data_IF_760283706230
#
_entry.id   IF_760283706230
#
_cell.length_a   1.000
_cell.length_b   1.000
_cell.length_c   1.000
_cell.angle_alpha   90.00
_cell.angle_beta   90.00
_cell.angle_gamma   90.00
#
_symmetry.space_group_name_H-M   'P 1'
#
loop_
_entity.id
_entity.type
_entity.pdbx_description
1 polymer ?
#
# COMPACT_ATOMS: atom_id res chain seq x y z
N UNK A 1 -8.94 -20.95 4.20
CA UNK A 1 -7.89 -19.98 4.24
C UNK A 1 -8.55 -19.17 5.71
N UNK A 2 -7.56 -19.22 6.58
CA UNK A 2 -7.78 -19.09 7.84
C UNK A 2 -7.44 -17.39 7.73
N UNK A 3 -8.75 -16.61 8.50
CA UNK A 3 -8.96 -15.28 8.11
C UNK A 3 -7.86 -14.82 9.63
N UNK A 4 -7.29 -13.94 9.52
CA UNK A 4 -6.44 -13.22 10.21
C UNK A 4 -7.21 -12.04 10.92
N UNK A 5 -7.69 -12.21 11.77
CA UNK A 5 -8.54 -11.27 12.88
C UNK A 5 -7.56 -10.16 13.78
N UNK A 6 -6.55 -10.61 13.90
CA UNK A 6 -5.42 -10.08 15.11
C UNK A 6 -4.07 -9.56 14.36
N UNK A 7 -4.28 -8.81 13.13
CA UNK A 7 -2.70 -8.17 11.90
C UNK A 7 -1.79 -7.26 12.65
N UNK A 8 -1.23 -7.44 13.08
CA UNK A 8 0.27 -6.21 13.41
C UNK A 8 1.12 -5.84 12.76
N UNK A 9 1.21 -4.73 12.09
CA UNK A 9 2.90 -4.22 11.17
C UNK A 9 3.98 -4.21 12.07
N UNK A 10 5.34 -4.48 12.03
CA UNK A 10 6.61 -4.62 12.34
C UNK A 10 7.31 -4.06 12.22
N UNK A 11 8.02 -2.61 12.36
CA UNK A 11 8.83 -2.16 11.41
C UNK A 11 10.17 -3.07 12.36
N UNK A 12 11.13 -3.37 11.44
CA UNK A 12 12.30 -3.45 11.67
C UNK A 12 13.18 -2.67 11.00
N UNK A 13 13.96 -1.75 12.03
CA UNK A 13 15.08 -1.24 11.62
C UNK A 13 16.56 -2.14 11.61
N UNK A 14 16.47 -2.40 10.59
CA UNK A 14 17.95 -3.07 10.11
C UNK A 14 18.90 -2.02 9.45
N UNK A 15 20.04 -1.59 10.03
CA UNK A 15 21.30 -0.85 9.86
C UNK A 15 21.71 -0.88 8.18
N UNK A 16 21.43 -1.63 7.40
CA UNK A 16 21.34 -2.10 6.01
C UNK A 16 20.14 -2.21 5.73
N UNK A 17 19.03 -2.46 5.56
CA UNK A 17 17.69 -2.00 4.67
C UNK A 17 16.47 -1.53 5.60
N UNK A 18 15.96 -0.61 5.60
CA UNK A 18 14.00 -0.70 6.33
C UNK A 18 13.61 -1.65 5.35
N UNK A 19 13.12 -2.25 6.23
CA UNK A 19 12.31 -3.54 6.35
C UNK A 19 10.92 -4.11 7.29
N UNK A 20 9.53 -3.68 6.87
CA UNK A 20 8.36 -4.34 7.77
C UNK A 20 8.05 -5.57 7.77
N UNK A 21 7.40 -5.77 8.17
CA UNK A 21 6.96 -7.78 8.57
C UNK A 21 5.59 -7.42 8.61
N UNK A 22 4.31 -8.24 8.29
CA UNK A 22 3.30 -8.71 8.64
C UNK A 22 2.96 -9.59 9.87
N UNK A 23 2.64 -9.60 10.33
CA UNK A 23 2.13 -10.46 11.83
C UNK A 23 1.11 -10.64 12.77
N UNK A 24 1.11 -11.84 13.52
CA UNK A 24 0.23 -12.02 13.87
C UNK A 24 -0.04 -11.70 15.43
N UNK A 25 -0.29 -10.75 16.62
CA UNK A 25 -0.11 -10.80 17.97
C UNK A 25 -0.93 -12.68 18.60
N UNK A 26 0.07 -12.82 19.36
CA UNK A 26 -0.38 -14.08 20.09
C UNK A 26 -0.55 -14.31 21.63
N UNK A 27 -0.18 -12.69 22.04
CA UNK A 27 -0.50 -12.34 23.82
C UNK A 27 -0.88 -10.67 23.94
N UNK A 28 -0.89 -10.58 24.72
CA UNK A 28 -1.47 -9.45 25.50
C UNK A 28 -0.19 -8.44 26.31
N UNK A 29 0.61 -9.49 26.52
CA UNK A 29 2.12 -8.48 27.00
C UNK A 29 3.07 -9.10 26.81
N UNK A 30 4.05 -7.96 26.19
CA UNK A 30 5.86 -7.88 25.91
C UNK A 30 5.42 -8.35 24.17
N UNK A 31 4.37 -8.73 23.64
CA UNK A 31 3.98 -8.89 22.13
C UNK A 31 5.43 -10.17 21.59
N UNK A 32 5.51 -11.40 21.36
CA UNK A 32 5.14 -12.44 21.26
C UNK A 32 4.70 -12.21 19.85
N UNK A 33 5.35 -12.60 18.91
CA UNK A 33 4.74 -11.31 17.18
C UNK A 33 5.54 -12.88 16.40
N UNK A 34 4.89 -13.23 15.44
CA UNK A 34 5.06 -14.60 14.71
C UNK A 34 5.18 -13.83 12.97
N UNK A 35 6.30 -13.72 12.62
CA UNK A 35 6.49 -13.30 11.40
C UNK A 35 5.89 -14.13 10.66
N UNK A 36 5.19 -14.04 9.46
CA UNK A 36 5.06 -14.99 8.74
C UNK A 36 5.65 -15.32 7.54
N UNK A 37 6.47 -14.71 7.14
CA UNK A 37 7.75 -15.00 6.52
C UNK A 37 9.00 -16.11 6.68
N UNK A 38 9.40 -16.01 8.05
CA UNK A 38 9.79 -16.76 8.65
C UNK A 38 9.67 -17.94 9.57
N UNK A 39 8.32 -17.65 9.69
CA UNK A 39 7.55 -18.95 11.02
C UNK A 39 8.17 -18.64 12.15
N UNK A 40 9.31 -17.72 12.61
CA UNK A 40 9.70 -17.19 13.29
C UNK A 40 9.26 -16.38 15.08
N UNK A 41 8.49 -16.96 15.90
CA UNK A 41 8.46 -16.16 17.15
C UNK A 41 9.26 -15.33 17.62
N UNK A 42 9.16 -13.80 17.11
CA UNK A 42 10.03 -12.56 18.15
C UNK A 42 9.08 -12.02 18.97
N UNK A 43 9.46 -11.96 20.30
CA UNK A 43 9.64 -10.66 21.27
C UNK A 43 9.48 -9.32 20.97
N UNK A 44 8.79 -8.28 20.69
CA UNK A 44 8.88 -6.91 20.51
C UNK A 44 8.32 -6.51 21.35
N UNK A 45 9.31 -4.82 21.93
CA UNK A 45 8.38 -4.27 22.53
C UNK A 45 7.30 -3.64 21.99
N UNK A 46 6.51 -2.97 22.95
CA UNK A 46 4.88 -2.38 22.71
C UNK A 46 5.12 -1.69 21.42
N UNK A 47 6.02 -0.18 21.71
CA UNK A 47 6.21 0.80 21.10
C UNK A 47 6.99 0.08 19.18
N UNK A 48 7.47 -0.56 19.19
CA UNK A 48 8.02 -1.30 17.98
C UNK A 48 6.65 -1.77 16.85
N UNK A 49 5.43 -2.19 17.79
CA UNK A 49 4.72 -3.01 16.77
C UNK A 49 3.06 -2.02 16.58
N UNK A 50 3.33 -1.07 15.51
CA UNK A 50 2.21 -0.62 14.51
C UNK A 50 0.61 -0.93 14.14
N UNK A 51 -0.62 -0.66 14.43
CA UNK A 51 -1.60 -1.19 14.40
C UNK A 51 -1.22 -1.81 12.57
N UNK A 52 -2.34 -2.38 12.11
CA UNK A 52 -2.45 -3.16 10.65
C UNK A 52 -3.44 -2.74 10.13
N UNK A 53 -3.74 -2.33 9.03
CA UNK A 53 -4.79 -2.16 8.43
C UNK A 53 -5.91 -3.45 7.84
N UNK A 54 -7.22 -3.48 8.25
CA UNK A 54 -7.61 -5.32 8.00
C UNK A 54 -7.46 -4.84 6.71
N UNK A 55 -7.79 -6.59 5.61
CA UNK A 55 -7.40 -6.89 4.19
C UNK A 55 -8.01 -6.27 3.20
N UNK A 56 -9.36 -5.65 3.99
CA UNK A 56 -10.24 -5.16 2.75
C UNK A 56 -9.73 -3.65 2.16
N UNK A 57 -8.70 -3.17 2.60
CA UNK A 57 -7.84 -1.89 2.22
C UNK A 57 -7.02 -2.04 1.86
N UNK A 58 -6.53 -3.38 1.92
CA UNK A 58 -5.16 -3.79 1.11
C UNK A 58 -5.55 -3.76 -0.33
N UNK A 59 -4.34 -2.68 -1.58
CA UNK A 59 -4.41 -2.70 -2.39
C UNK A 59 -5.46 -0.95 -2.24
N UNK A 60 -5.52 -0.25 -1.77
CA UNK A 60 -6.25 0.80 -2.16
C UNK A 60 -5.91 2.10 -2.92
N UNK A 61 -6.70 2.43 -3.68
CA UNK A 61 -6.63 3.25 -5.04
C UNK A 61 -6.11 4.93 -4.38
N UNK A 62 -6.48 4.71 -3.37
CA UNK A 62 -5.97 6.46 -2.58
C UNK A 62 -6.10 6.11 -0.79
N UNK A 63 -4.69 6.24 -0.48
CA UNK A 63 -4.03 5.99 0.75
C UNK A 63 -4.57 6.68 1.97
N UNK A 64 -5.46 7.72 1.97
CA UNK A 64 -5.75 8.28 3.03
C UNK A 64 -7.45 7.55 3.18
N UNK A 65 -7.62 6.45 2.66
CA UNK A 65 -8.79 5.73 2.99
C UNK A 65 -8.20 4.59 3.99
N UNK A 66 -6.52 4.63 4.19
CA UNK A 66 -6.45 3.73 5.07
C UNK A 66 -7.05 4.07 6.48
N UNK A 67 -7.34 3.14 7.75
CA UNK A 67 -8.13 3.26 8.84
C UNK A 67 -6.47 3.92 9.81
N UNK A 68 -5.31 3.64 9.32
CA UNK A 68 -4.22 3.47 10.29
C UNK A 68 -3.20 4.07 8.76
N UNK A 69 -2.50 5.04 9.14
CA UNK A 69 -1.82 6.06 7.80
C UNK A 69 -0.02 6.01 8.52
N UNK A 70 0.61 4.93 8.81
CA UNK A 70 1.74 4.34 9.32
C UNK A 70 2.35 4.15 7.66
N UNK A 71 3.66 4.39 7.97
CA UNK A 71 4.61 4.30 7.08
C UNK A 71 4.92 2.76 6.74
N UNK A 72 4.66 1.51 7.19
CA UNK A 72 4.54 0.24 7.28
C UNK A 72 3.08 -0.08 6.61
N UNK A 73 2.29 0.47 6.66
CA UNK A 73 0.80 0.68 6.06
C UNK A 73 0.98 1.15 4.59
N UNK A 74 1.65 2.23 4.47
CA UNK A 74 1.38 2.83 3.04
C UNK A 74 2.33 2.08 2.10
N UNK A 75 3.68 1.71 2.97
CA UNK A 75 4.59 0.29 2.15
C UNK A 75 4.05 -0.58 1.71
N UNK A 76 3.58 -1.02 2.69
CA UNK A 76 2.79 -2.53 2.03
C UNK A 76 1.85 -1.71 0.96
N UNK A 77 0.88 -0.72 1.07
CA UNK A 77 -0.12 -0.70 -0.20
C UNK A 77 0.51 -0.72 -1.19
N UNK A 78 1.59 0.14 -1.00
CA UNK A 78 2.65 0.49 -2.50
C UNK A 78 3.04 -0.92 -3.09
N UNK A 79 3.00 -1.71 -1.99
CA UNK A 79 4.04 -3.11 -2.49
C UNK A 79 2.93 -3.75 -3.25
N UNK A 80 1.72 -4.40 -2.89
CA UNK A 80 0.73 -4.60 -2.94
C UNK A 80 0.48 -4.21 -4.66
N UNK A 81 0.26 -2.82 -4.70
CA UNK A 81 -0.18 -2.60 -6.01
C UNK A 81 0.83 -2.36 -7.05
N UNK A 82 1.98 -2.22 -6.43
CA UNK A 82 3.04 -2.41 -7.88
C UNK A 82 3.25 -3.63 -8.09
N UNK A 83 2.92 -4.97 -7.32
CA UNK A 83 3.35 -6.04 -7.40
C UNK A 83 2.19 -6.53 -8.45
N UNK A 84 0.71 -5.76 -8.58
CA UNK A 84 -0.78 -5.86 -9.67
C UNK A 84 -0.42 -5.24 -10.75
N UNK A 85 0.91 -4.42 -10.92
CA UNK A 85 1.45 -3.46 -12.34
C UNK A 85 0.28 -2.23 -11.95
N UNK A 86 -0.19 -1.78 -11.01
CA UNK A 86 -0.70 -0.52 -10.54
C UNK A 86 0.38 0.50 -10.03
N UNK A 87 0.78 1.59 -11.23
CA UNK A 87 1.73 2.40 -10.83
C UNK A 87 1.54 3.84 -10.37
N UNK A 88 -0.24 3.84 -10.27
CA UNK A 88 -0.70 5.56 -9.88
C UNK A 88 -1.25 4.82 -8.35
N UNK A 89 -1.23 5.80 -7.52
CA UNK A 89 -1.58 5.19 -5.99
C UNK A 89 -1.73 7.17 -5.68
N UNK A 90 -3.15 7.65 -5.38
CA UNK A 90 -3.92 8.86 -5.03
C UNK A 90 -2.81 8.75 -3.33
N UNK A 91 -2.75 9.96 -2.85
CA UNK A 91 -2.44 10.35 -1.41
C UNK A 91 -3.39 11.54 -1.15
N UNK A 92 -4.34 12.07 -1.47
CA UNK A 92 -4.97 12.99 -1.78
C UNK A 92 -4.31 14.42 -0.65
N UNK A 93 -3.77 15.41 -1.28
CA UNK A 93 -4.15 15.77 -2.90
C UNK A 93 -3.07 15.31 -3.86
N UNK A 94 -2.25 14.71 -3.69
CA UNK A 94 -1.08 14.10 -4.09
C UNK A 94 -1.23 12.84 -5.06
N UNK A 95 -0.68 12.52 -5.83
CA UNK A 95 -0.38 11.42 -6.66
C UNK A 95 0.52 11.17 -7.07
N UNK A 96 1.27 9.63 -6.77
CA UNK A 96 2.47 9.16 -6.19
C UNK A 96 2.08 8.14 -7.55
N UNK A 97 3.41 8.15 -8.35
CA UNK A 97 3.46 7.61 -9.58
C UNK A 97 5.15 6.31 -9.34
N UNK A 98 5.10 4.92 -9.31
CA UNK A 98 5.94 3.83 -9.02
C UNK A 98 6.29 3.79 -10.86
N UNK A 99 7.51 3.68 -11.12
CA UNK A 99 7.61 3.52 -12.25
C UNK A 99 8.24 1.87 -12.47
N UNK A 100 7.31 1.42 -13.38
CA UNK A 100 7.06 -0.56 -13.67
C UNK A 100 8.47 -0.32 -14.15
N UNK A 101 9.49 0.22 -14.44
CA UNK A 101 10.61 -0.55 -15.37
C UNK A 101 10.68 -1.44 -16.52
N UNK A 102 8.99 -1.85 -16.87
CA UNK A 102 8.89 -2.05 -17.93
C UNK A 102 8.85 -0.89 -19.10
N UNK A 103 8.83 -1.53 -20.45
CA UNK A 103 8.38 -0.97 -21.70
C UNK A 103 7.04 -0.33 -21.64
N UNK A 104 6.77 0.85 -21.78
CA UNK A 104 5.17 1.32 -21.69
C UNK A 104 4.98 0.96 -22.66
N UNK A 105 4.13 0.24 -23.25
CA UNK A 105 2.84 0.25 -24.11
C UNK A 105 2.65 1.56 -23.77
N UNK A 106 2.65 2.78 -24.49
CA UNK A 106 2.02 4.31 -24.62
C UNK A 106 0.83 4.03 -25.41
N UNK A 107 -0.15 3.89 -25.02
CA UNK A 107 -1.48 3.63 -25.50
C UNK A 107 -2.11 5.11 -25.73
N UNK A 108 -1.15 5.68 -26.23
CA UNK A 108 -1.24 7.05 -26.59
C UNK A 108 -2.47 7.79 -26.79
N UNK A 109 -3.23 7.26 -27.84
CA UNK A 109 -4.26 7.32 -29.14
C UNK A 109 -5.37 6.71 -29.07
N UNK A 110 -5.63 5.92 -27.78
CA UNK A 110 -6.58 5.03 -27.28
C UNK A 110 -7.08 6.35 -26.48
N UNK A 111 -6.77 6.35 -25.46
CA UNK A 111 -7.14 7.13 -24.19
C UNK A 111 -7.57 8.69 -24.50
N UNK A 112 -6.95 9.46 -25.02
CA UNK A 112 -7.69 10.43 -25.56
C UNK A 112 -8.73 10.80 -26.15
N UNK A 113 -8.86 9.53 -26.98
CA UNK A 113 -10.28 9.28 -27.33
C UNK A 113 -11.49 8.70 -26.19
N UNK A 114 -11.13 8.81 -25.54
CA UNK A 114 -11.81 8.42 -23.87
C UNK A 114 -11.92 9.15 -23.61
N UNK A 115 -11.54 10.66 -23.33
CA UNK A 115 -11.38 12.11 -22.49
C UNK A 115 -12.68 12.55 -22.08
N UNK A 116 -14.00 12.38 -22.08
CA UNK A 116 -15.36 12.50 -21.79
C UNK A 116 -15.89 11.86 -20.67
N UNK A 117 -15.45 10.45 -20.13
CA UNK A 117 -16.33 9.80 -19.65
C UNK A 117 -15.60 10.05 -17.61
N UNK A 118 -16.11 9.89 -16.89
CA UNK A 118 -15.35 9.55 -15.75
C UNK A 118 -14.79 8.39 -16.07
N UNK A 119 -13.39 8.31 -15.59
CA UNK A 119 -12.94 6.88 -15.59
C UNK A 119 -13.40 5.66 -14.49
N UNK A 120 -13.60 4.90 -15.29
CA UNK A 120 -14.16 3.67 -14.30
C UNK A 120 -13.01 2.84 -13.85
N UNK A 121 -12.02 3.36 -13.79
CA UNK A 121 -11.01 2.77 -13.73
C UNK A 121 -9.39 3.44 -12.69
N UNK A 122 -8.70 3.17 -11.76
CA UNK A 122 -7.76 3.18 -11.30
C UNK A 122 -7.13 5.01 -11.73
N UNK A 123 -6.39 5.35 -10.44
CA UNK A 123 -5.65 6.79 -10.80
C UNK A 123 -5.08 6.98 -12.24
N UNK A 124 -5.08 8.06 -12.91
CA UNK A 124 -4.43 7.68 -14.67
C UNK A 124 -3.48 9.77 -14.13
N UNK A 125 -2.77 10.15 -14.85
CA UNK A 125 -2.21 10.74 -14.60
C UNK A 125 -2.71 12.12 -15.94
N UNK A 126 -3.52 11.05 -16.70
CA UNK A 126 -4.28 12.43 -17.64
C UNK A 126 -5.80 12.97 -17.18
N UNK A 127 -6.40 12.06 -16.32
CA UNK A 127 -6.97 12.06 -15.56
C UNK A 127 -6.97 13.59 -14.05
N UNK A 128 -5.73 13.61 -13.51
CA UNK A 128 -5.28 15.00 -12.67
C UNK A 128 -4.11 15.77 -13.66
N UNK A 129 -3.96 15.59 -15.14
CA UNK A 129 -3.90 16.62 -15.88
C UNK A 129 -4.90 17.49 -16.22
N UNK A 130 -6.11 17.00 -16.53
CA UNK A 130 -7.46 17.19 -17.17
C UNK A 130 -8.54 18.21 -15.66
N UNK A 131 -7.57 17.39 -14.74
CA UNK A 131 -8.59 18.19 -13.10
C UNK A 131 -8.17 19.61 -13.05
N UNK A 132 -6.90 19.33 -13.03
CA UNK A 132 -5.87 20.23 -12.92
C UNK A 132 -6.50 21.84 -13.54
N UNK A 133 -6.51 21.60 -15.30
CA UNK A 133 -6.69 22.45 -16.43
C UNK A 133 -8.08 23.28 -16.39
N UNK A 134 -9.22 22.30 -15.80
CA UNK A 134 -10.37 22.52 -15.48
C UNK A 134 -10.87 22.90 -14.97
N UNK A 135 -10.82 24.72 -14.09
CA UNK A 135 -11.43 24.99 -12.94
C UNK A 135 -12.93 24.72 -12.97
#
# INVERSE_FOLDING_TARGET
MKRFEDKVAIVVESTKRVGFSIAERLGKEGASVVISSSEKVLTMPKGTVLPANPNILEDTDDLVQLSFLNEPSVLYNLFCRYSQSKTYTKASPILLVMNPFKGAEVRGNELVAGCGKKPRVSPDIYYWAKDAFMP
#
